data_IF_477508695921
#
_entry.id   IF_477508695921
#
_cell.length_a   1.000
_cell.length_b   1.000
_cell.length_c   1.000
_cell.angle_alpha   90.00
_cell.angle_beta   90.00
_cell.angle_gamma   90.00
#
_symmetry.space_group_name_H-M   'P 1'
#
loop_
_entity.id
_entity.type
_entity.pdbx_description
1 polymer ?
#
# COMPACT_ATOMS: atom_id res chain seq x y z
N UNK A 1 -10.45 21.25 12.21
CA UNK A 1 -10.42 19.67 12.17
C UNK A 1 -8.82 19.58 12.60
N UNK A 2 -8.40 18.66 13.76
CA UNK A 2 -7.29 18.76 13.71
C UNK A 2 -6.29 17.66 12.86
N UNK A 3 -5.20 17.69 12.04
CA UNK A 3 -4.63 16.60 11.16
C UNK A 3 -3.27 16.84 11.39
N UNK A 4 -2.72 15.69 11.02
CA UNK A 4 -1.07 15.45 11.17
C UNK A 4 -0.75 16.04 10.00
N UNK A 5 0.82 17.14 9.79
CA UNK A 5 1.19 17.66 9.22
C UNK A 5 2.56 17.87 8.87
N UNK A 6 3.19 17.73 7.75
CA UNK A 6 4.81 18.01 7.40
C UNK A 6 5.37 19.19 6.98
N UNK A 7 6.13 19.62 7.35
CA UNK A 7 6.67 20.89 6.18
C UNK A 7 8.24 20.68 6.84
N UNK A 8 8.73 20.03 7.13
CA UNK A 8 10.34 19.88 7.64
C UNK A 8 10.52 18.67 7.60
N UNK A 9 11.50 17.62 7.06
CA UNK A 9 11.58 16.52 7.10
C UNK A 9 12.23 16.03 8.64
N UNK A 10 11.48 15.38 9.01
CA UNK A 10 11.99 14.35 10.53
C UNK A 10 10.63 15.15 11.26
N UNK A 11 9.58 16.04 10.81
CA UNK A 11 8.93 16.93 11.61
C UNK A 11 7.57 16.58 11.93
N UNK A 12 6.91 15.76 11.85
CA UNK A 12 6.09 15.72 11.99
C UNK A 12 4.84 16.49 12.96
N UNK A 13 3.62 16.84 13.24
CA UNK A 13 2.88 18.03 14.63
C UNK A 13 1.69 17.21 13.58
N UNK A 14 0.86 17.83 15.01
CA UNK A 14 -0.43 17.85 14.84
C UNK A 14 -1.36 19.24 14.80
N UNK A 15 -1.49 19.60 13.82
CA UNK A 15 -2.66 21.13 13.80
C UNK A 15 -3.79 21.13 13.77
N UNK A 16 -4.07 22.69 14.29
CA UNK A 16 -6.08 22.72 13.81
C UNK A 16 -5.96 23.81 12.39
N UNK A 17 -6.42 23.09 11.33
CA UNK A 17 -6.90 23.29 10.13
C UNK A 17 -8.09 23.59 10.10
N UNK A 18 -8.51 24.52 8.65
CA UNK A 18 -9.83 24.76 8.48
C UNK A 18 -10.97 23.25 8.02
N UNK A 19 -12.38 23.47 8.81
CA UNK A 19 -12.74 22.57 8.42
C UNK A 19 -13.16 21.97 6.85
N UNK A 20 -12.91 20.61 6.16
CA UNK A 20 -12.99 20.59 4.66
C UNK A 20 -14.85 20.88 4.38
N UNK A 21 -14.50 21.59 3.16
CA UNK A 21 -16.14 22.01 2.31
C UNK A 21 -16.28 20.31 1.41
N UNK A 22 -17.48 20.04 1.02
CA UNK A 22 -17.98 19.22 -0.27
C UNK A 22 -17.41 19.49 -1.04
N UNK A 23 -15.85 18.70 -1.56
CA UNK A 23 -14.72 19.34 -2.90
C UNK A 23 -15.89 19.22 -4.18
N UNK A 24 -16.84 19.04 -4.12
CA UNK A 24 -17.99 19.12 -5.62
C UNK A 24 -19.33 18.00 -5.14
N UNK A 25 -20.11 18.18 -6.26
CA UNK A 25 -21.67 17.87 -6.04
C UNK A 25 -21.55 16.20 -6.13
N UNK A 26 -20.08 15.83 -6.62
CA UNK A 26 -20.24 14.23 -6.41
C UNK A 26 -19.32 13.76 -5.00
N UNK A 27 -18.88 14.67 -4.45
CA UNK A 27 -17.95 14.06 -2.95
C UNK A 27 -18.79 14.13 -2.06
N UNK A 28 -17.76 13.63 -0.84
CA UNK A 28 -18.53 13.63 0.65
C UNK A 28 -17.41 14.22 1.86
N UNK A 29 -17.68 14.41 2.29
CA UNK A 29 -17.06 14.65 3.93
C UNK A 29 -16.88 13.18 4.69
N UNK A 30 -15.84 12.77 5.32
CA UNK A 30 -16.09 11.68 6.13
C UNK A 30 -15.24 12.41 7.51
N UNK A 31 -15.89 12.06 8.26
CA UNK A 31 -15.54 11.63 9.96
C UNK A 31 -14.47 10.37 10.07
N UNK A 32 -13.43 10.88 10.32
CA UNK A 32 -12.06 9.97 10.13
C UNK A 32 -12.43 9.24 11.44
N UNK A 33 -12.18 7.85 11.77
CA UNK A 33 -12.43 7.08 12.58
C UNK A 33 -11.36 6.60 13.16
N UNK A 34 -10.51 6.00 11.65
CA UNK A 34 -9.18 5.39 12.18
C UNK A 34 -8.76 5.94 10.77
N UNK A 35 -7.27 6.17 10.60
CA UNK A 35 -6.18 6.19 9.87
C UNK A 35 -4.84 5.36 10.01
N UNK A 36 -4.02 5.02 8.77
CA UNK A 36 -2.80 4.39 9.25
C UNK A 36 -1.83 5.07 8.84
N UNK A 37 -0.33 4.64 9.16
CA UNK A 37 1.11 5.66 8.24
C UNK A 37 1.32 3.93 7.37
N UNK A 38 1.47 4.79 6.00
CA UNK A 38 2.05 4.04 5.53
C UNK A 38 3.58 4.31 5.04
N UNK A 39 4.50 3.48 4.54
CA UNK A 39 5.73 3.23 3.95
C UNK A 39 5.89 4.53 3.20
N UNK A 40 5.22 5.00 2.36
CA UNK A 40 5.26 5.72 1.25
C UNK A 40 4.74 7.38 2.02
N UNK A 41 4.41 7.34 2.80
CA UNK A 41 4.51 8.82 4.21
C UNK A 41 5.58 8.90 4.62
N UNK A 42 6.69 7.93 5.01
CA UNK A 42 8.04 8.18 5.38
C UNK A 42 9.28 8.74 4.47
N UNK A 43 8.52 9.02 2.81
CA UNK A 43 9.29 9.73 1.70
C UNK A 43 9.36 11.39 2.03
N UNK A 44 8.13 11.60 2.96
CA UNK A 44 8.36 13.19 3.04
C UNK A 44 8.81 13.08 4.52
N UNK A 45 8.71 12.42 5.30
CA UNK A 45 9.33 12.38 6.63
C UNK A 45 11.09 12.25 6.32
N UNK A 46 11.52 11.55 5.92
CA UNK A 46 13.15 11.33 5.02
C UNK A 46 13.61 12.55 4.70
N UNK A 47 12.65 13.08 3.97
CA UNK A 47 13.24 14.39 3.11
C UNK A 47 13.09 13.86 1.42
N UNK A 48 12.76 12.64 1.03
CA UNK A 48 12.82 12.22 -0.33
C UNK A 48 12.51 12.78 -1.39
N UNK A 49 10.99 13.69 -0.73
CA UNK A 49 10.00 14.27 -1.93
C UNK A 49 10.34 15.90 -1.20
N UNK A 50 10.46 16.61 -2.16
CA UNK A 50 10.54 18.38 -2.21
C UNK A 50 8.54 18.73 -0.77
N UNK A 51 9.44 19.48 -0.21
CA UNK A 51 8.48 20.06 0.98
C UNK A 51 7.94 21.62 0.32
N UNK A 52 7.26 22.09 -0.02
CA UNK A 52 6.58 23.20 -0.52
C UNK A 52 6.03 24.04 0.50
N UNK A 53 5.39 23.56 1.18
CA UNK A 53 4.36 24.11 1.86
C UNK A 53 3.86 23.18 2.84
N UNK A 54 3.54 23.01 4.38
CA UNK A 54 2.56 22.30 4.78
C UNK A 54 1.47 21.41 4.14
N UNK A 55 1.99 20.07 4.45
CA UNK A 55 1.23 18.81 4.03
C UNK A 55 0.53 17.76 5.09
N UNK A 56 -0.88 18.03 4.74
CA UNK A 56 -1.45 17.61 5.62
C UNK A 56 -1.20 16.10 4.86
N UNK A 57 -0.82 14.70 5.98
CA UNK A 57 -0.14 13.89 6.00
C UNK A 57 -1.73 12.26 5.60
N UNK A 58 -1.32 11.17 5.03
CA UNK A 58 -1.98 10.02 5.17
C UNK A 58 -2.87 9.64 3.80
N UNK A 59 -3.11 8.90 3.30
CA UNK A 59 -4.09 8.35 2.62
C UNK A 59 -4.51 7.12 2.92
N UNK A 60 -4.52 6.52 3.97
CA UNK A 60 -5.46 5.51 4.62
C UNK A 60 -6.64 5.81 5.68
N UNK A 61 -7.80 5.50 5.61
CA UNK A 61 -8.79 5.92 6.60
C UNK A 61 -10.04 4.93 6.25
N UNK A 62 -10.83 4.98 7.23
CA UNK A 62 -12.08 4.18 7.48
C UNK A 62 -13.00 5.53 8.57
N UNK A 63 -14.05 5.79 8.31
CA UNK A 63 -14.92 6.88 8.80
C UNK A 63 -16.39 6.57 8.74
N UNK A 64 -17.48 7.68 9.12
CA UNK A 64 -18.13 8.28 8.86
C UNK A 64 -18.52 8.86 7.92
N UNK A 65 -19.68 8.70 6.55
CA UNK A 65 -20.02 10.11 5.67
C UNK A 65 -20.57 11.27 6.80
N UNK A 66 -20.55 12.45 6.72
CA UNK A 66 -21.18 13.28 7.79
C UNK A 66 -21.75 14.66 6.65
N UNK A 67 -21.13 14.60 5.44
CA UNK A 67 -21.42 15.50 4.37
C UNK A 67 -21.50 14.80 3.13
N UNK A 68 -22.34 14.77 2.33
CA UNK A 68 -22.62 14.16 0.79
C UNK A 68 -23.36 15.52 -0.14
N UNK A 69 -22.84 15.38 -1.32
CA UNK A 69 -23.35 16.03 -2.62
C UNK A 69 -24.22 15.71 -3.08
N UNK A 70 -25.16 16.32 -3.98
CA UNK A 70 -26.32 15.81 -4.77
C UNK A 70 -26.37 14.93 -5.19
N UNK A 71 -25.00 14.70 -6.31
CA UNK A 71 -25.36 14.01 -7.05
C UNK A 71 -24.23 12.65 -6.44
N UNK A 72 -24.54 12.72 -4.90
CA UNK A 72 -23.64 11.12 -4.63
C UNK A 72 -24.99 10.15 -5.06
N UNK A 73 -25.36 8.92 -5.27
CA UNK A 73 -26.49 8.27 -5.40
C UNK A 73 -26.21 7.01 -4.48
N UNK A 74 -25.16 6.06 -4.35
CA UNK A 74 -24.38 5.39 -3.57
C UNK A 74 -24.78 5.57 -2.00
N UNK A 75 -24.31 6.13 -1.28
CA UNK A 75 -24.10 6.73 -0.38
C UNK A 75 -24.84 8.13 0.49
N UNK A 76 -24.64 7.94 2.10
CA UNK A 76 -25.67 9.12 2.69
C UNK A 76 -25.19 9.21 3.99
N UNK A 77 -25.13 10.32 4.63
CA UNK A 77 -24.77 10.77 5.70
C UNK A 77 -25.32 9.55 7.08
N UNK A 78 -24.42 9.53 7.85
CA UNK A 78 -24.23 8.17 8.19
C UNK A 78 -23.64 6.61 8.10
N UNK A 79 -23.67 6.46 6.71
CA UNK A 79 -22.71 4.99 6.15
C UNK A 79 -21.21 5.38 6.44
N UNK A 80 -20.79 4.34 7.44
CA UNK A 80 -19.62 3.62 7.90
C UNK A 80 -19.20 3.15 6.55
N UNK A 81 -17.68 3.67 6.00
CA UNK A 81 -17.01 3.67 4.30
C UNK A 81 -15.61 3.54 4.56
N UNK A 82 -15.19 3.08 4.00
CA UNK A 82 -13.26 2.82 3.76
C UNK A 82 -12.98 3.94 2.96
N UNK A 83 -11.61 4.42 2.64
CA UNK A 83 -11.47 5.49 1.52
C UNK A 83 -10.32 5.13 1.11
N UNK A 84 -10.39 4.98 -0.35
CA UNK A 84 -8.96 4.20 -1.65
C UNK A 84 -7.71 5.76 -1.15
N UNK A 85 -6.95 4.77 -1.31
CA UNK A 85 -5.44 6.02 -1.18
C UNK A 85 -5.45 6.26 -2.47
N UNK A 86 -6.03 6.00 -3.53
CA UNK A 86 -5.61 6.99 -5.03
C UNK A 86 -7.07 7.11 -5.11
N UNK A 87 -6.79 8.45 -5.52
CA UNK A 87 -8.13 9.17 -6.35
C UNK A 87 -8.48 9.64 -7.55
N UNK A 88 -9.13 9.20 -8.97
CA UNK A 88 -9.62 9.12 -10.02
C UNK A 88 -11.01 10.49 -10.17
N UNK A 89 -11.29 11.09 -11.14
CA UNK A 89 -12.26 11.39 -11.53
C UNK A 89 -13.54 10.86 -11.45
N UNK A 90 -13.68 9.25 -11.38
CA UNK A 90 -14.96 8.82 -11.07
C UNK A 90 -15.75 8.01 -12.57
N UNK A 91 -15.26 8.58 -13.96
CA UNK A 91 -16.13 9.14 -14.86
C UNK A 91 -15.61 9.20 -16.12
N UNK A 92 -14.18 8.39 -16.25
CA UNK A 92 -13.44 8.59 -17.28
C UNK A 92 -13.11 7.10 -18.13
N UNK A 93 -12.91 6.76 -19.18
CA UNK A 93 -12.32 5.35 -19.44
C UNK A 93 -11.14 4.46 -18.39
N UNK A 94 -10.64 5.73 -17.94
CA UNK A 94 -9.16 4.53 -16.92
C UNK A 94 -10.43 4.39 -15.41
N UNK A 95 -11.32 5.06 -15.31
CA UNK A 95 -12.05 5.30 -13.94
C UNK A 95 -12.98 3.93 -14.34
N UNK A 96 -13.77 3.99 -15.46
CA UNK A 96 -14.70 2.65 -15.73
C UNK A 96 -14.13 1.32 -15.64
N UNK A 97 -12.88 1.31 -15.37
CA UNK A 97 -12.41 0.00 -15.35
C UNK A 97 -11.55 -0.27 -13.60
N UNK A 98 -12.41 0.95 -12.95
CA UNK A 98 -12.22 0.90 -11.19
C UNK A 98 -10.29 1.14 -11.28
N UNK A 99 -9.54 1.86 -11.69
CA UNK A 99 -8.52 1.63 -11.72
C UNK A 99 -8.03 3.24 -11.74
N UNK A 100 -7.91 3.94 -10.86
CA UNK A 100 -8.02 5.46 -10.70
C UNK A 100 -6.46 6.29 -11.22
N UNK A 101 -5.50 4.95 -11.37
CA UNK A 101 -4.21 5.28 -11.83
C UNK A 101 -4.22 5.69 -13.34
N UNK A 102 -5.22 4.86 -14.06
CA UNK A 102 -5.39 5.18 -15.25
C UNK A 102 -6.03 6.51 -15.68
N UNK A 103 -6.56 7.21 -15.02
CA UNK A 103 -7.36 8.64 -15.06
C UNK A 103 -7.04 9.35 -16.03
N UNK A 104 -7.80 9.72 -16.78
CA UNK A 104 -7.18 10.81 -17.79
C UNK A 104 -6.93 11.90 -17.33
N UNK A 105 -7.31 12.67 -15.98
CA UNK A 105 -6.67 13.49 -14.98
C UNK A 105 -5.50 13.67 -14.31
N UNK A 106 -5.26 12.47 -15.30
CA UNK A 106 -4.07 11.95 -13.74
C UNK A 106 -4.32 11.26 -12.23
N UNK A 107 -3.97 10.25 -11.55
CA UNK A 107 -4.08 9.73 -9.98
C UNK A 107 -3.88 11.29 -8.91
N UNK A 108 -4.64 11.13 -8.22
CA UNK A 108 -4.33 12.22 -6.83
C UNK A 108 -4.52 11.16 -5.35
N UNK A 109 -3.11 11.39 -5.07
CA UNK A 109 -3.47 10.64 -3.79
C UNK A 109 -3.36 11.40 -2.76
N UNK A 110 -4.39 10.81 -1.57
CA UNK A 110 -4.31 11.85 -0.16
C UNK A 110 -3.37 11.52 0.21
N UNK A 111 -3.00 12.96 1.07
CA UNK A 111 -1.86 13.47 1.48
C UNK A 111 -0.40 13.56 1.23
N UNK A 112 -1.08 13.59 -0.74
CA UNK A 112 0.59 14.03 -1.11
C UNK A 112 0.11 15.23 -1.73
N UNK A 113 -0.79 16.64 -1.18
CA UNK A 113 -0.49 17.92 -1.26
C UNK A 113 -1.43 18.25 -2.37
N UNK A 114 -1.90 17.43 -3.03
CA UNK A 114 -3.44 18.03 -4.26
C UNK A 114 -4.16 17.66 -3.50
N UNK A 115 -4.61 16.51 -2.57
CA UNK A 115 -5.97 16.32 -1.35
C UNK A 115 -5.36 16.73 0.05
N UNK A 116 -6.20 16.62 0.34
CA UNK A 116 -6.40 16.54 2.48
C UNK A 116 -5.14 15.16 2.58
N UNK A 117 -4.79 15.24 3.44
CA UNK A 117 -4.77 14.17 4.25
C UNK A 117 -5.19 13.47 5.47
N UNK A 118 -5.63 11.95 5.15
CA UNK A 118 -6.31 11.48 5.95
C UNK A 118 -6.42 10.62 6.98
N UNK A 119 -5.15 11.82 7.53
CA UNK A 119 -4.69 11.60 9.29
C UNK A 119 -5.09 12.75 10.17
N UNK A 120 -6.34 12.79 9.80
CA UNK A 120 -7.22 13.93 10.27
C UNK A 120 -8.38 13.94 11.09
N UNK A 121 -9.20 14.76 11.47
CA UNK A 121 -10.33 14.72 12.32
C UNK A 121 -11.32 14.06 10.67
N UNK A 122 -11.43 15.07 9.97
CA UNK A 122 -12.28 15.43 8.65
C UNK A 122 -11.39 15.26 7.42
N UNK A 123 -11.93 14.41 6.48
CA UNK A 123 -11.57 14.24 5.09
C UNK A 123 -12.84 14.46 4.11
N UNK A 124 -12.13 15.78 3.20
CA UNK A 124 -12.93 15.35 2.00
C UNK A 124 -12.38 14.98 0.81
N UNK A 125 -13.33 13.97 0.21
CA UNK A 125 -13.32 12.77 -0.80
C UNK A 125 -13.97 13.17 -1.87
N UNK A 126 -13.80 13.25 -3.03
CA UNK A 126 -14.58 13.53 -4.39
C UNK A 126 -14.70 12.66 -5.23
N UNK A 127 -15.31 12.32 -5.75
CA UNK A 127 -16.11 11.38 -6.79
C UNK A 127 -16.81 10.22 -5.53
N UNK A 128 -16.97 10.61 -4.67
CA UNK A 128 -17.76 9.50 -3.39
C UNK A 128 -17.86 8.13 -3.85
N UNK A 129 -18.76 8.25 -4.62
CA UNK A 129 -19.39 6.48 -5.65
C UNK A 129 -18.08 5.80 -6.25
N UNK A 130 -17.34 6.23 -6.15
CA UNK A 130 -16.12 6.00 -7.32
C UNK A 130 -14.97 5.64 -5.82
N UNK A 131 -14.77 6.65 -5.16
CA UNK A 131 -13.74 6.46 -4.14
C UNK A 131 -14.04 5.81 -2.76
N UNK A 132 -15.31 5.54 -2.47
CA UNK A 132 -15.41 4.69 -1.41
C UNK A 132 -16.29 3.62 -1.50
N UNK A 133 -15.93 2.83 -0.38
CA UNK A 133 -16.36 1.27 -0.23
C UNK A 133 -17.17 1.15 1.22
N UNK A 134 -18.68 0.83 1.05
CA UNK A 134 -19.90 0.73 2.46
C UNK A 134 -18.29 -0.71 3.28
N UNK A 135 -18.45 0.09 4.56
CA UNK A 135 -17.24 -0.95 5.61
C UNK A 135 -18.46 -2.78 5.50
N UNK A 136 -17.84 -3.45 5.00
CA UNK A 136 -18.18 -4.81 4.92
C UNK A 136 -18.60 -5.09 6.35
N UNK A 137 -19.61 -5.69 6.68
CA UNK A 137 -19.67 -6.45 7.91
C UNK A 137 -18.90 -7.87 8.08
N UNK A 138 -18.10 -7.92 9.41
CA UNK A 138 -17.21 -9.27 9.71
C UNK A 138 -15.95 -8.67 9.36
N UNK A 139 -15.72 -7.67 9.22
CA UNK A 139 -14.21 -7.12 8.45
C UNK A 139 -14.15 -6.31 9.56
N UNK A 140 -12.50 -6.51 10.52
CA UNK A 140 -12.45 -5.28 11.48
C UNK A 140 -11.74 -4.35 10.94
N UNK A 141 -11.45 -3.57 11.80
CA UNK A 141 -10.87 -2.34 11.75
C UNK A 141 -9.68 -1.91 11.09
N UNK A 142 -8.78 -2.88 11.49
CA UNK A 142 -7.29 -3.39 10.92
C UNK A 142 -7.42 -3.92 9.30
N UNK A 143 -7.65 -4.98 9.42
CA UNK A 143 -8.53 -5.56 7.94
C UNK A 143 -8.71 -4.79 7.02
N UNK A 144 -9.63 -3.68 7.84
CA UNK A 144 -10.18 -2.59 6.79
C UNK A 144 -9.47 -1.28 6.22
N UNK A 145 -8.56 -0.83 7.06
CA UNK A 145 -7.07 -0.12 6.76
C UNK A 145 -6.45 -0.85 5.87
N UNK A 146 -6.21 -1.98 6.19
CA UNK A 146 -5.18 -2.23 4.93
C UNK A 146 -6.26 -2.74 3.30
N UNK A 147 -7.71 -2.23 3.45
CA UNK A 147 -7.76 -2.61 1.94
C UNK A 147 -7.91 -1.38 1.33
N UNK A 148 -7.52 -0.40 2.33
CA UNK A 148 -7.53 1.11 2.16
C UNK A 148 -6.43 1.28 0.63
N UNK A 149 -5.29 0.95 0.93
CA UNK A 149 -4.23 0.66 0.50
C UNK A 149 -2.97 -0.58 0.39
N UNK A 150 -2.79 -1.07 1.71
CA UNK A 150 -1.47 -1.71 1.77
C UNK A 150 -1.95 -3.29 0.98
N UNK A 151 -3.47 -4.07 1.30
CA UNK A 151 -3.67 -5.34 0.91
C UNK A 151 -4.07 -4.75 -0.42
N UNK A 152 -4.27 -4.45 -1.15
CA UNK A 152 -4.89 -4.00 -2.54
C UNK A 152 -3.03 -3.99 -3.40
N UNK A 153 -2.14 -3.20 -2.73
CA UNK A 153 -1.41 -3.05 -3.04
C UNK A 153 -0.67 -4.05 -3.18
N UNK A 154 -0.34 -5.17 -2.28
CA UNK A 154 0.15 -6.62 -2.01
C UNK A 154 -0.92 -7.49 -3.24
N UNK A 155 -1.66 -7.20 -3.18
CA UNK A 155 -2.56 -7.98 -4.11
C UNK A 155 -2.25 -7.86 -5.90
N UNK A 156 -2.73 -6.54 -6.29
CA UNK A 156 -1.75 -6.21 -7.26
C UNK A 156 -0.44 -6.47 -7.88
N UNK A 157 0.54 -6.49 -6.72
CA UNK A 157 1.91 -7.05 -6.57
C UNK A 157 1.88 -8.45 -7.34
N UNK A 158 1.31 -8.97 -6.33
CA UNK A 158 1.22 -11.18 -6.69
C UNK A 158 0.75 -11.48 -8.35
N UNK A 159 -0.53 -10.44 -8.37
CA UNK A 159 -1.39 -10.58 -9.72
C UNK A 159 -0.27 -10.18 -10.86
N UNK A 160 0.64 -9.66 -10.68
CA UNK A 160 1.50 -8.80 -11.63
C UNK A 160 2.86 -9.22 -11.88
N UNK A 161 2.86 -9.86 -10.88
CA UNK A 161 3.75 -11.21 -10.81
C UNK A 161 3.74 -12.30 -11.49
N UNK A 162 2.73 -12.48 -12.07
CA UNK A 162 2.41 -13.75 -13.24
C UNK A 162 3.08 -15.21 -13.45
N UNK A 163 3.16 -15.43 -11.77
CA UNK A 163 3.70 -16.64 -11.96
C UNK A 163 2.67 -17.67 -12.11
N UNK A 164 3.00 -19.27 -12.95
CA UNK A 164 2.86 -20.13 -12.83
C UNK A 164 2.24 -20.72 -11.45
N UNK A 165 0.72 -21.67 -11.50
CA UNK A 165 0.56 -22.50 -10.28
C UNK A 165 1.51 -23.10 -9.79
N UNK A 166 2.11 -23.49 -8.57
CA UNK A 166 3.52 -23.74 -7.53
C UNK A 166 4.59 -23.30 -7.82
N UNK A 167 4.65 -21.51 -9.15
CA UNK A 167 6.10 -21.55 -9.30
C UNK A 167 6.69 -21.18 -7.60
N UNK A 168 7.78 -20.61 -7.95
CA UNK A 168 8.55 -19.97 -6.69
C UNK A 168 8.37 -18.19 -7.29
N UNK A 169 8.19 -17.53 -6.01
CA UNK A 169 8.10 -15.99 -5.82
C UNK A 169 8.93 -15.75 -4.59
N UNK A 170 9.72 -14.70 -5.01
CA UNK A 170 10.46 -14.12 -4.31
C UNK A 170 9.65 -12.58 -3.84
N UNK A 171 9.38 -12.23 -2.21
CA UNK A 171 8.81 -10.89 -2.13
C UNK A 171 10.20 -10.16 -0.84
N UNK A 172 10.70 -8.99 -2.03
CA UNK A 172 11.69 -8.47 -0.81
C UNK A 172 11.11 -7.08 -0.38
N UNK A 173 11.50 -7.01 0.90
CA UNK A 173 10.81 -5.79 1.76
C UNK A 173 9.67 -6.53 2.75
N UNK A 174 9.47 -6.86 3.51
CA UNK A 174 8.34 -7.20 4.95
C UNK A 174 7.81 -6.27 5.74
N UNK A 175 7.89 -5.15 4.82
CA UNK A 175 6.68 -4.42 5.48
C UNK A 175 5.17 -4.45 4.99
N UNK A 176 4.55 -4.10 5.64
CA UNK A 176 2.87 -4.25 5.54
C UNK A 176 2.20 -4.20 4.04
N UNK A 177 2.95 -3.90 3.01
CA UNK A 177 2.99 -4.07 2.05
C UNK A 177 3.79 -5.34 1.29
N UNK A 178 4.67 -5.68 1.79
CA UNK A 178 5.55 -7.06 1.55
C UNK A 178 4.81 -7.90 1.93
N UNK A 179 4.44 -8.36 3.75
CA UNK A 179 3.41 -8.81 4.08
C UNK A 179 2.28 -9.70 3.78
N UNK A 180 1.61 -8.48 2.79
CA UNK A 180 0.44 -7.97 2.30
C UNK A 180 0.61 -8.97 0.80
N UNK A 181 1.83 -8.79 0.68
CA UNK A 181 2.39 -9.39 -1.09
C UNK A 181 2.36 -11.35 -1.06
N UNK A 182 3.07 -11.13 0.02
CA UNK A 182 3.40 -12.90 0.89
C UNK A 182 2.13 -13.47 0.62
N UNK A 183 0.81 -13.42 1.82
CA UNK A 183 0.10 -13.55 1.72
C UNK A 183 -1.06 -13.67 0.32
N UNK A 184 -0.75 -13.02 -0.59
CA UNK A 184 -1.44 -12.29 -2.04
C UNK A 184 -0.88 -13.72 -2.58
N UNK A 185 0.53 -13.69 -2.65
CA UNK A 185 1.22 -14.94 -3.44
C UNK A 185 1.28 -15.97 -3.33
N UNK A 186 0.55 -16.75 -2.00
CA UNK A 186 0.45 -17.80 -1.08
C UNK A 186 -0.81 -18.12 -1.37
N UNK A 187 -2.03 -17.13 -1.61
CA UNK A 187 -3.52 -17.58 -2.45
C UNK A 187 -3.94 -17.93 -3.61
N UNK A 188 -2.94 -17.26 -3.68
CA UNK A 188 -2.75 -16.98 -5.88
C UNK A 188 -2.46 -18.38 -6.18
N UNK A 189 -1.61 -19.18 -5.41
CA UNK A 189 -1.10 -20.49 -5.94
C UNK A 189 0.36 -20.51 -5.77
N UNK A 190 1.41 -19.86 -5.08
CA UNK A 190 2.44 -19.42 -5.44
C UNK A 190 2.89 -20.80 -4.56
N UNK A 191 4.05 -21.61 -5.21
CA UNK A 191 3.79 -23.35 -4.18
C UNK A 191 5.21 -22.74 -3.34
N UNK A 192 6.36 -22.09 -3.85
CA UNK A 192 6.95 -21.13 -2.66
C UNK A 192 7.34 -19.74 -2.46
N UNK A 193 7.02 -19.69 -1.32
CA UNK A 193 7.38 -17.74 -1.19
C UNK A 193 8.61 -17.37 -0.45
N UNK A 194 9.35 -17.34 -1.04
CA UNK A 194 10.71 -16.57 -0.11
C UNK A 194 10.32 -15.16 0.27
N UNK A 195 10.71 -15.03 1.55
CA UNK A 195 10.49 -13.82 2.42
C UNK A 195 11.47 -13.41 3.06
N UNK A 196 11.89 -12.58 1.82
CA UNK A 196 13.41 -11.16 1.92
C UNK A 196 13.69 -10.38 3.09
N UNK A 197 14.38 -10.02 3.99
CA UNK A 197 14.10 -8.68 4.81
C UNK A 197 15.33 -8.65 5.60
N UNK A 198 15.89 -7.49 6.29
CA UNK A 198 17.25 -7.79 6.54
C UNK A 198 16.88 -7.66 8.47
N UNK A 199 15.74 -7.10 9.02
CA UNK A 199 14.88 -7.34 10.13
C UNK A 199 14.63 -8.47 10.46
N UNK A 200 14.80 -9.41 11.73
CA UNK A 200 14.52 -10.85 12.06
C UNK A 200 12.92 -10.59 12.26
N UNK A 201 12.26 -10.06 12.81
CA UNK A 201 11.01 -10.25 13.61
C UNK A 201 10.19 -9.72 12.09
N UNK A 202 10.13 -9.16 11.22
CA UNK A 202 9.64 -8.96 9.87
C UNK A 202 9.77 -10.08 8.96
N UNK A 203 10.67 -10.73 9.20
CA UNK A 203 10.87 -12.59 8.42
C UNK A 203 10.07 -13.63 9.65
N UNK A 204 10.15 -13.85 10.61
CA UNK A 204 9.42 -14.38 11.86
C UNK A 204 7.92 -14.25 11.19
N UNK A 205 7.27 -13.06 10.86
CA UNK A 205 6.06 -12.61 10.69
C UNK A 205 5.69 -13.47 9.20
N UNK A 206 6.53 -12.80 8.38
CA UNK A 206 6.24 -14.07 7.38
C UNK A 206 6.24 -15.24 7.12
N UNK A 207 7.16 -16.00 8.05
CA UNK A 207 7.29 -17.27 8.21
C UNK A 207 5.81 -17.77 8.76
N UNK A 208 5.23 -17.10 9.44
CA UNK A 208 3.62 -17.54 10.52
C UNK A 208 2.68 -17.49 9.63
N UNK A 209 2.93 -16.57 8.47
CA UNK A 209 2.19 -16.47 7.53
C UNK A 209 2.39 -17.29 6.20
N UNK A 210 2.88 -18.82 6.24
CA UNK A 210 3.47 -19.35 5.16
C UNK A 210 4.52 -19.65 4.47
N UNK A 211 5.37 -18.47 4.55
CA UNK A 211 6.52 -17.99 3.49
C UNK A 211 8.11 -18.60 3.97
N UNK A 212 8.57 -18.99 3.49
CA UNK A 212 9.95 -19.17 3.73
C UNK A 212 10.77 -17.93 4.16
N UNK A 213 11.41 -17.87 5.26
CA UNK A 213 11.91 -16.71 5.52
C UNK A 213 13.67 -16.27 5.09
N UNK A 214 14.04 -15.33 4.40
CA UNK A 214 15.42 -15.34 4.26
C UNK A 214 16.51 -14.28 4.67
N UNK A 215 17.04 -14.08 4.98
CA UNK A 215 18.09 -13.16 5.23
C UNK A 215 19.32 -12.82 4.39
N UNK A 216 18.93 -11.32 3.63
CA UNK A 216 20.07 -10.72 2.48
C UNK A 216 21.04 -11.28 2.79
N UNK A 217 22.10 -11.46 1.60
CA UNK A 217 21.92 -11.62 0.34
C UNK A 217 20.90 -13.20 0.20
N UNK A 218 19.87 -13.63 -0.34
CA UNK A 218 19.00 -14.42 -0.84
C UNK A 218 19.39 -15.30 -2.24
N UNK A 219 20.32 -14.72 -2.93
CA UNK A 219 20.56 -15.45 -4.23
C UNK A 219 20.64 -17.04 -3.96
N UNK A 220 22.11 -17.38 -3.11
CA UNK A 220 22.48 -18.84 -3.23
C UNK A 220 21.27 -19.55 -2.98
N UNK A 221 20.58 -18.94 -1.38
CA UNK A 221 19.19 -19.96 -0.97
C UNK A 221 17.91 -20.71 -2.28
N UNK A 222 17.64 -19.20 -3.79
CA UNK A 222 16.43 -19.14 -4.40
C UNK A 222 17.40 -19.79 -5.16
N UNK A 223 18.55 -19.98 -5.32
CA UNK A 223 19.36 -21.10 -6.90
C UNK A 223 18.65 -22.11 -6.47
N UNK A 224 19.60 -22.70 -5.35
CA UNK A 224 19.74 -24.23 -4.45
C UNK A 224 18.13 -25.20 -5.02
N UNK A 225 16.90 -24.27 -3.94
CA UNK A 225 15.85 -24.65 -4.81
C UNK A 225 15.28 -24.91 -6.14
N UNK A 226 15.89 -23.63 -6.71
CA UNK A 226 15.73 -23.98 -7.97
C UNK A 226 16.17 -24.13 -9.22
N UNK A 227 17.47 -25.51 -8.42
CA UNK A 227 18.23 -25.75 -9.61
C UNK A 227 19.09 -25.27 -10.39
N UNK A 228 18.99 -24.04 -10.01
CA UNK A 228 20.52 -22.70 -10.37
C UNK A 228 19.42 -21.95 -11.33
N UNK A 229 18.57 -21.62 -11.42
CA UNK A 229 17.39 -20.99 -12.41
C UNK A 229 17.28 -19.86 -11.95
N UNK A 230 17.20 -19.58 -10.64
CA UNK A 230 16.30 -18.68 -9.89
C UNK A 230 14.69 -18.30 -9.99
N UNK A 231 14.00 -17.58 -9.33
CA UNK A 231 12.70 -17.53 -9.05
C UNK A 231 11.83 -17.16 -10.12
N UNK A 232 10.20 -17.79 -10.47
CA UNK A 232 9.61 -17.71 -11.80
C UNK A 232 9.17 -16.25 -11.25
N UNK A 233 9.04 -15.22 -10.20
CA UNK A 233 8.58 -13.99 -10.38
C UNK A 233 9.57 -13.46 -8.98
N UNK A 234 9.60 -12.54 -9.29
CA UNK A 234 10.04 -11.38 -7.49
C UNK A 234 9.08 -10.69 -7.79
N UNK A 235 8.66 -10.20 -6.35
CA UNK A 235 8.06 -8.71 -6.11
C UNK A 235 8.92 -7.78 -5.61
N UNK A 236 8.99 -6.38 -5.25
CA UNK A 236 9.85 -5.57 -4.89
C UNK A 236 8.88 -4.43 -4.37
N UNK A 237 8.92 -4.84 -2.87
CA UNK A 237 8.22 -3.95 -1.75
C UNK A 237 8.83 -2.89 -1.11
N UNK A 238 9.83 -3.01 -1.67
CA UNK A 238 11.12 -1.52 -0.99
C UNK A 238 10.73 -0.85 -2.18
N UNK A 239 11.40 -0.94 -3.45
CA UNK A 239 11.30 0.53 -4.41
C UNK A 239 12.90 0.99 -4.44
N UNK A 240 13.91 0.55 -3.77
CA UNK A 240 15.17 1.05 -3.89
C UNK A 240 16.24 0.48 -5.16
N UNK A 241 17.42 1.16 -5.02
CA UNK A 241 18.09 0.76 -6.19
C UNK A 241 19.14 -0.56 -5.87
N UNK A 242 19.78 -0.99 -4.34
CA UNK A 242 19.59 -2.02 -4.45
C UNK A 242 18.44 -3.42 -4.26
N UNK A 243 17.36 -3.10 -3.99
CA UNK A 243 16.13 -4.06 -4.11
C UNK A 243 15.93 -4.19 -5.08
N UNK A 244 15.38 -3.38 -6.49
CA UNK A 244 15.57 -3.40 -7.74
C UNK A 244 16.78 -4.41 -8.31
N UNK A 245 18.05 -4.16 -8.38
CA UNK A 245 19.29 -4.66 -8.35
C UNK A 245 19.08 -6.22 -8.05
N UNK A 246 18.65 -6.85 -6.58
CA UNK A 246 18.51 -8.09 -6.10
C UNK A 246 17.14 -8.19 -6.99
N UNK A 247 16.49 -8.16 -7.23
CA UNK A 247 15.25 -8.24 -7.81
C UNK A 247 15.23 -8.99 -9.43
N UNK A 248 16.37 -8.15 -9.98
CA UNK A 248 16.74 -8.07 -11.26
C UNK A 248 17.37 -9.50 -11.24
N UNK A 249 18.81 -9.71 -10.24
CA UNK A 249 19.54 -11.12 -10.02
C UNK A 249 18.78 -12.44 -9.34
N UNK A 250 17.92 -12.59 -9.02
CA UNK A 250 17.17 -13.32 -8.10
C UNK A 250 15.77 -14.06 -9.38
N UNK A 251 15.54 -13.35 -10.35
CA UNK A 251 14.44 -13.71 -11.15
C UNK A 251 15.00 -14.88 -12.19
N UNK A 252 14.32 -15.82 -12.32
CA UNK A 252 15.21 -16.30 -14.05
C UNK A 252 14.98 -15.56 -15.08
N UNK A 253 15.55 -16.36 -16.27
CA UNK A 253 15.28 -15.90 -17.21
C UNK A 253 13.92 -16.28 -17.34
N UNK A 254 13.07 -15.28 -18.85
CA UNK A 254 11.56 -15.22 -18.42
C UNK A 254 10.99 -15.06 -17.68
N UNK A 255 11.43 -14.88 -16.88
CA UNK A 255 10.52 -14.31 -14.85
C UNK A 255 10.08 -12.83 -14.98
N UNK A 256 8.75 -12.80 -14.09
CA UNK A 256 9.01 -10.77 -14.34
C UNK A 256 9.43 -10.64 -13.21
N UNK A 257 9.63 -9.39 -12.99
CA UNK A 257 9.58 -8.50 -11.75
C UNK A 257 8.84 -7.70 -11.64
N UNK A 258 7.73 -7.61 -10.32
CA UNK A 258 6.79 -6.87 -10.05
C UNK A 258 7.47 -5.90 -9.14
N UNK A 259 7.09 -4.56 -9.20
CA UNK A 259 7.20 -3.34 -8.68
C UNK A 259 6.53 -2.50 -7.89
N UNK A 260 6.40 -2.23 -6.30
CA UNK A 260 5.16 -1.66 -5.84
C UNK A 260 6.35 -1.15 -4.63
N UNK A 261 7.31 -0.88 -4.19
CA UNK A 261 8.25 -0.44 -3.80
C UNK A 261 8.29 1.22 -4.02
N UNK A 262 7.75 2.39 -3.56
CA UNK A 262 7.74 3.69 -4.48
C UNK A 262 9.42 3.91 -3.91
N UNK A 263 10.09 4.39 -5.32
CA UNK A 263 11.30 4.65 -5.24
C UNK A 263 11.69 6.56 -5.14
N UNK A 264 12.98 7.00 -4.84
CA UNK A 264 13.16 8.02 -5.00
C UNK A 264 13.09 8.20 -6.48
N UNK A 265 13.14 10.13 -6.43
CA UNK A 265 12.78 10.35 -7.35
C UNK A 265 14.31 10.16 -8.90
N UNK A 266 15.05 10.11 -8.24
CA UNK A 266 16.57 9.67 -8.77
C UNK A 266 15.89 8.34 -9.75
N UNK A 267 16.84 8.84 -11.13
CA UNK A 267 16.90 7.85 -12.67
C UNK A 267 18.02 6.55 -11.41
N UNK A 268 16.70 5.02 -11.81
CA UNK A 268 17.85 3.89 -11.62
C UNK A 268 18.20 3.61 -12.41
N UNK A 269 19.31 3.31 -12.51
CA UNK A 269 20.59 2.69 -13.70
C UNK A 269 19.96 1.31 -14.29
N UNK A 270 18.96 1.30 -15.14
CA UNK A 270 18.50 -0.05 -15.72
C UNK A 270 19.29 -0.50 -16.47
N UNK A 271 19.70 -2.38 -16.24
CA UNK A 271 20.80 -2.73 -17.22
C UNK A 271 20.16 -3.69 -18.06
N UNK A 272 19.24 -2.72 -19.16
CA UNK A 272 18.91 -3.03 -20.13
C UNK A 272 19.20 -4.49 -20.73
N UNK A 273 20.23 -4.50 -21.90
CA UNK A 273 21.04 -5.17 -22.23
C UNK A 273 20.73 -6.52 -21.67
N UNK A 274 21.01 -6.60 -20.22
CA UNK A 274 21.18 -8.09 -19.82
C UNK A 274 19.90 -8.67 -19.54
N UNK A 275 18.53 -7.73 -19.23
CA UNK A 275 17.15 -7.56 -18.69
C UNK A 275 16.86 -8.37 -20.12
N UNK A 276 17.34 -7.62 -21.74
CA UNK A 276 16.90 -8.30 -22.71
C UNK A 276 17.23 -9.56 -22.96
N UNK A 277 18.50 -9.87 -22.80
CA UNK A 277 19.14 -11.14 -23.03
C UNK A 277 18.52 -12.06 -22.50
N UNK A 278 17.48 -12.10 -21.13
CA UNK A 278 17.65 -12.77 -20.03
C UNK A 278 16.00 -12.73 -20.62
N UNK A 279 15.41 -11.55 -21.37
CA UNK A 279 13.89 -11.25 -21.59
C UNK A 279 12.83 -11.82 -20.28
N UNK A 280 13.21 -10.96 -19.54
CA UNK A 280 13.53 -10.03 -18.09
C UNK A 280 11.88 -9.18 -18.52
N UNK A 281 10.34 -9.78 -17.65
CA UNK A 281 9.40 -8.75 -17.68
C UNK A 281 9.23 -8.00 -16.69
N UNK A 282 9.39 -6.28 -16.16
CA UNK A 282 9.21 -5.29 -15.20
C UNK A 282 7.95 -4.91 -15.64
N UNK A 283 7.39 -5.04 -14.31
CA UNK A 283 5.99 -4.55 -14.51
C UNK A 283 5.64 -3.41 -13.18
N UNK A 284 5.45 -2.30 -13.36
CA UNK A 284 5.64 -1.28 -12.36
C UNK A 284 4.20 -1.19 -12.11
N UNK A 285 3.91 -0.77 -10.63
CA UNK A 285 2.08 -0.06 -10.50
C UNK A 285 2.15 0.48 -9.36
N UNK A 286 1.27 1.37 -9.33
CA UNK A 286 0.44 2.01 -7.95
C UNK A 286 -1.34 1.07 -7.64
N UNK A 287 -1.14 0.58 -6.87
CA UNK A 287 -2.48 -0.09 -6.50
C UNK A 287 -4.00 0.57 -7.30
N UNK A 288 -4.28 -0.68 -7.83
CA UNK A 288 -5.74 -0.02 -8.13
C UNK A 288 -6.61 -0.37 -7.56
N UNK A 289 -6.91 0.30 -6.14
CA UNK A 289 -7.66 -0.21 -4.97
C UNK A 289 -8.91 -0.42 -5.32
N UNK A 290 -9.90 0.49 -5.90
CA UNK A 290 -11.22 0.08 -6.11
C UNK A 290 -11.38 -1.46 -7.37
N UNK A 291 -10.94 -1.41 -7.62
CA UNK A 291 -10.67 -2.78 -8.63
C UNK A 291 -10.18 -4.57 -8.19
N UNK A 292 -9.96 -4.33 -6.70
CA UNK A 292 -9.47 -5.41 -5.64
C UNK A 292 -10.65 -5.26 -5.05
N UNK A 293 -11.39 -4.65 -4.32
CA UNK A 293 -12.27 -4.64 -3.42
C UNK A 293 -13.04 -5.49 -3.65
N UNK A 294 -13.68 -6.21 -4.83
CA UNK A 294 -14.64 -7.60 -5.65
C UNK A 294 -13.79 -8.53 -5.08
N UNK A 295 -12.42 -8.62 -5.34
CA UNK A 295 -11.91 -9.69 -4.89
C UNK A 295 -11.41 -10.52 -2.94
N UNK A 296 -10.77 -8.87 -3.11
CA UNK A 296 -10.49 -9.10 -1.45
C UNK A 296 -11.32 -8.97 -0.07
N UNK A 297 -12.36 -8.38 -0.46
CA UNK A 297 -13.39 -8.74 0.90
C UNK A 297 -13.44 -9.76 0.68
N UNK A 298 -14.29 -10.58 -0.44
CA UNK A 298 -14.67 -12.28 -0.13
C UNK A 298 -14.03 -12.93 0.53
N UNK A 299 -12.45 -12.46 0.37
CA UNK A 299 -11.11 -13.73 0.66
C UNK A 299 -10.79 -13.52 2.09
N UNK A 300 -11.16 -11.83 2.34
CA UNK A 300 -11.18 -11.59 4.10
C UNK A 300 -12.02 -12.53 4.54
N UNK A 301 -13.55 -12.03 4.67
CA UNK A 301 -14.62 -12.67 5.04
C UNK A 301 -15.00 -13.89 5.08
N UNK A 302 -14.05 -15.18 4.12
CA UNK A 302 -14.21 -16.07 4.00
C UNK A 302 -13.15 -16.71 4.95
N UNK A 303 -11.89 -16.05 5.17
CA UNK A 303 -10.66 -16.53 5.52
C UNK A 303 -9.24 -17.25 4.70
N UNK A 304 -9.96 -16.70 3.82
CA UNK A 304 -9.03 -17.63 2.45
C UNK A 304 -7.58 -16.62 2.74
N UNK A 305 -7.83 -15.11 3.09
CA UNK A 305 -6.47 -14.57 3.04
C UNK A 305 -6.90 -13.63 4.69
N UNK A 306 -5.30 -14.37 4.90
CA UNK A 306 -5.42 -13.78 6.31
C UNK A 306 -3.98 -12.76 6.32
N UNK A 307 -4.43 -11.60 6.83
CA UNK A 307 -3.87 -10.49 7.54
C UNK A 307 -3.39 -9.82 9.02
N UNK A 308 -3.80 -11.03 9.76
CA UNK A 308 -3.74 -10.81 11.33
C UNK A 308 -1.79 -10.38 11.66
N UNK A 309 -2.01 -9.85 12.46
CA UNK A 309 -0.62 -9.05 13.27
C UNK A 309 0.06 -8.80 12.38
N UNK A 310 -0.57 -7.85 10.93
CA UNK A 310 0.26 -6.92 10.43
C UNK A 310 0.57 -5.82 10.99
N UNK A 311 -0.82 -5.29 11.56
CA UNK A 311 -0.65 -3.73 12.87
C UNK A 311 -0.06 -4.42 13.98
N UNK A 312 1.03 -3.29 14.35
CA UNK A 312 1.84 -3.66 15.85
C UNK A 312 1.31 -2.98 16.54
N UNK A 313 0.96 -1.81 16.13
CA UNK A 313 0.46 -0.52 17.51
C UNK A 313 -0.77 0.12 17.02
N UNK A 314 -1.17 0.28 17.72
CA UNK A 314 -2.30 1.53 17.56
C UNK A 314 -2.09 2.47 19.02
N UNK A 315 -2.39 3.92 18.04
CA UNK A 315 -1.73 4.93 18.58
C UNK A 315 -2.79 6.19 18.65
N UNK A 316 -2.99 7.41 19.21
CA UNK A 316 -3.82 8.29 19.32
C UNK A 316 -3.39 9.43 18.27
N UNK A 317 -4.36 9.80 17.43
CA UNK A 317 -3.67 11.30 16.46
C UNK A 317 -2.80 11.86 17.46
N UNK A 318 -2.84 12.84 18.34
CA UNK A 318 -1.76 13.29 19.27
C UNK A 318 -0.66 12.71 19.43
N UNK A 319 -0.38 11.78 19.02
CA UNK A 319 0.80 11.32 19.59
C UNK A 319 1.52 10.45 18.00
N UNK A 320 0.61 11.08 17.05
CA UNK A 320 1.35 11.18 15.57
C UNK A 320 2.69 11.18 14.94
N UNK A 321 3.77 12.28 15.98
CA UNK A 321 4.90 12.42 15.89
C UNK A 321 5.70 11.46 16.32
N UNK A 322 5.19 10.98 17.79
CA UNK A 322 6.00 9.56 18.05
C UNK A 322 6.00 8.03 17.37
N UNK A 323 4.44 8.40 16.85
CA UNK A 323 3.78 7.30 16.00
C UNK A 323 4.83 7.03 14.19
N UNK A 324 5.20 8.26 13.54
CA UNK A 324 6.39 8.65 12.56
C UNK A 324 7.46 7.85 12.81
N UNK A 325 8.40 8.48 14.15
CA UNK A 325 9.37 8.27 15.10
C UNK A 325 9.43 6.40 15.21
N UNK A 326 8.68 5.96 15.43
CA UNK A 326 8.61 4.34 15.13
C UNK A 326 8.62 3.50 14.43
N UNK A 327 7.97 4.41 13.33
CA UNK A 327 7.83 3.54 12.00
C UNK A 327 8.97 3.46 11.37
N UNK A 328 9.62 5.04 11.25
CA UNK A 328 10.75 5.39 10.85
C UNK A 328 11.83 4.53 11.32
N UNK A 329 11.79 4.15 12.35
CA UNK A 329 13.48 3.15 13.16
C UNK A 329 13.50 1.89 12.78
N UNK A 330 12.38 1.28 11.82
CA UNK A 330 12.40 0.12 11.37
C UNK A 330 12.67 -0.86 12.06
N UNK A 331 12.24 -0.93 13.62
CA UNK A 331 12.55 -2.19 14.25
C UNK A 331 11.69 -3.48 14.05
N UNK A 332 12.33 -4.10 14.84
CA UNK A 332 11.71 -6.08 14.63
C UNK A 332 10.43 -5.93 14.95
N UNK A 333 9.90 -5.29 16.09
CA UNK A 333 8.48 -5.01 16.48
C UNK A 333 7.50 -3.94 15.70
N UNK A 334 7.92 -3.03 15.30
CA UNK A 334 7.33 -1.97 14.19
C UNK A 334 7.23 -2.57 12.78
N UNK A 335 5.92 -2.86 12.17
CA UNK A 335 5.68 -2.73 10.87
C UNK A 335 4.79 -1.95 10.73
N UNK A 336 3.29 -1.90 11.39
CA UNK A 336 2.17 -1.10 10.65
C UNK A 336 1.54 0.15 11.95
N UNK A 337 1.80 1.35 11.91
CA UNK A 337 0.38 1.51 13.52
C UNK A 337 -0.92 1.89 12.69
N UNK A 338 -1.54 2.05 13.16
CA UNK A 338 -2.61 2.64 13.36
C UNK A 338 -3.00 3.61 14.12
N UNK A 339 -3.64 5.05 13.60
CA UNK A 339 -3.95 6.25 14.62
C UNK A 339 -5.37 6.04 14.84
N UNK A 340 -5.97 6.29 16.11
CA UNK A 340 -7.72 6.47 16.57
C UNK A 340 -7.26 7.59 16.28
N UNK A 341 -8.50 8.48 16.08
CA UNK A 341 -9.19 9.71 15.52
C UNK A 341 -10.02 10.02 17.12
#
# INVERSE_FOLDING_TARGET
MKSVVIDTPGQVRVETLPDPTLPGPDGAVIEVRAAAICGSDLHFYEGDYPLADPVPLGHEAIGTIVDVGPDVRTFGVGDEVLVSSVAGCGSCAGCETRDPVTCVSGPRIFGAGALGGAQSELLAVPAADFQLLRLPHDIDTEEALLLTDNLATGWAAAQRADFPPGGTVVVLGLGAVGLCAVQSALTLGAGTVFAVDRVEGRRQRAERLGATPLEPPALQAVQEVTGGRGAASVIDAVGSDASMTDALNLVRAGGTVSVVGVHNLEPFPFPATISLIRSITLRMTTAPVQRTWPELVPLLQSGRLDVSGIFTDTMPLADAAEAYAKVAARTADCVKVSLTI
#
